data_IF_370948106974
#
_entry.id   IF_370948106974
#
_cell.length_a   1.000
_cell.length_b   1.000
_cell.length_c   1.000
_cell.angle_alpha   90.00
_cell.angle_beta   90.00
_cell.angle_gamma   90.00
#
_symmetry.space_group_name_H-M   'P 1'
#
loop_
_entity.id
_entity.type
_entity.pdbx_description
1 polymer ?
#
# COMPACT_ATOMS: atom_id res chain seq x y z
N UNK A 1 11.20 27.28 -15.92
CA UNK A 1 11.68 25.55 -16.37
C UNK A 1 10.39 24.92 -16.75
N UNK A 2 10.21 24.74 -18.16
CA UNK A 2 8.86 23.73 -18.32
C UNK A 2 8.79 22.43 -17.36
N UNK A 3 8.21 22.01 -16.67
CA UNK A 3 8.19 20.88 -16.35
C UNK A 3 8.51 19.46 -17.03
N UNK A 4 9.30 19.04 -16.89
CA UNK A 4 9.78 17.74 -17.83
C UNK A 4 8.15 16.98 -17.67
N UNK A 5 7.57 16.35 -18.86
CA UNK A 5 6.58 15.70 -19.25
C UNK A 5 6.73 13.88 -18.67
N UNK A 6 8.20 13.90 -18.27
CA UNK A 6 8.92 12.86 -17.60
C UNK A 6 9.71 12.87 -16.95
N UNK A 7 9.60 11.89 -15.87
CA UNK A 7 10.72 11.53 -14.89
C UNK A 7 11.45 10.46 -15.30
N UNK A 8 12.58 10.32 -15.15
CA UNK A 8 13.71 9.32 -15.55
C UNK A 8 14.55 8.72 -14.42
N UNK A 9 14.07 7.67 -14.13
CA UNK A 9 14.80 6.40 -13.54
C UNK A 9 16.19 5.77 -14.12
N UNK A 10 17.40 5.72 -13.76
CA UNK A 10 18.03 4.57 -14.37
C UNK A 10 18.82 3.72 -13.31
N UNK A 11 18.43 2.46 -13.31
CA UNK A 11 18.70 1.30 -12.46
C UNK A 11 19.78 1.00 -12.80
N UNK A 12 20.73 0.37 -11.48
CA UNK A 12 22.14 -0.30 -11.81
C UNK A 12 22.19 -1.47 -11.89
N UNK A 13 23.19 -1.84 -12.71
CA UNK A 13 23.53 -3.33 -14.23
C UNK A 13 23.00 -4.48 -12.62
N UNK A 14 22.96 -4.52 -11.80
CA UNK A 14 22.95 -5.50 -10.53
C UNK A 14 21.37 -5.43 -10.04
N UNK A 15 20.57 -4.88 -10.50
CA UNK A 15 19.43 -4.25 -9.77
C UNK A 15 18.39 -5.55 -10.03
N UNK A 16 17.81 -6.39 -9.38
CA UNK A 16 16.68 -7.32 -9.34
C UNK A 16 15.68 -6.44 -9.89
N UNK A 17 15.19 -6.91 -11.15
CA UNK A 17 13.71 -6.07 -11.59
C UNK A 17 12.65 -7.11 -11.39
N UNK A 18 11.52 -6.57 -10.80
CA UNK A 18 10.38 -7.08 -10.51
C UNK A 18 9.46 -7.29 -11.50
N UNK A 19 9.13 -8.08 -12.18
CA UNK A 19 7.99 -8.40 -13.30
C UNK A 19 6.82 -7.90 -12.49
N UNK A 20 6.48 -8.65 -11.18
CA UNK A 20 5.02 -8.87 -11.26
C UNK A 20 5.10 -7.64 -10.84
N UNK A 21 5.38 -6.99 -9.91
CA UNK A 21 5.19 -5.71 -9.18
C UNK A 21 5.40 -4.75 -10.29
N UNK A 22 5.59 -4.50 -11.62
CA UNK A 22 5.90 -3.27 -12.56
C UNK A 22 4.56 -3.91 -13.32
N UNK A 23 4.08 -5.34 -13.31
CA UNK A 23 2.69 -5.39 -14.09
C UNK A 23 1.32 -4.98 -13.37
N UNK A 24 1.81 -5.10 -12.16
CA UNK A 24 0.70 -4.95 -10.51
C UNK A 24 0.60 -2.82 -10.75
N UNK A 25 1.72 -2.25 -11.47
CA UNK A 25 1.85 -0.65 -11.77
C UNK A 25 0.63 -0.46 -12.23
N UNK A 26 0.55 -1.34 -13.29
CA UNK A 26 -0.11 -0.67 -14.71
C UNK A 26 -1.68 -1.51 -14.44
N UNK A 27 -1.84 -2.08 -13.24
CA UNK A 27 -3.57 -2.20 -12.78
C UNK A 27 -4.52 -0.74 -12.63
N UNK A 28 -5.98 -1.26 -13.08
CA UNK A 28 -6.35 0.21 -13.01
C UNK A 28 -6.62 0.58 -11.12
N UNK A 29 -6.64 -0.27 -10.19
CA UNK A 29 -6.71 0.06 -8.88
C UNK A 29 -5.16 0.45 -8.32
N UNK A 30 -3.75 0.90 -9.03
CA UNK A 30 -2.62 1.13 -8.72
C UNK A 30 -2.75 2.62 -9.21
N UNK A 31 -4.28 3.45 -9.56
CA UNK A 31 -4.13 5.01 -10.39
C UNK A 31 -3.20 5.80 -9.08
N UNK A 32 -3.24 5.47 -7.77
CA UNK A 32 -2.28 6.58 -6.94
C UNK A 32 -0.13 6.51 -7.41
N UNK A 33 -0.57 5.55 -7.97
CA UNK A 33 0.85 5.71 -8.85
C UNK A 33 1.21 6.17 -10.22
N UNK A 34 2.47 6.91 -10.52
CA UNK A 34 2.80 7.40 -12.05
C UNK A 34 3.20 6.29 -12.97
N UNK A 35 2.10 6.52 -13.72
CA UNK A 35 2.37 5.35 -15.28
C UNK A 35 4.08 5.16 -15.49
N UNK A 36 4.54 3.62 -15.36
CA UNK A 36 5.86 3.77 -15.37
C UNK A 36 6.00 2.95 -16.56
N UNK A 37 7.03 3.38 -18.10
CA UNK A 37 7.28 2.34 -18.84
C UNK A 37 8.83 2.10 -18.63
N UNK A 38 9.78 0.71 -18.99
CA UNK A 38 10.82 -0.15 -18.51
C UNK A 38 10.85 -0.15 -19.91
N UNK A 39 12.64 0.66 -20.17
CA UNK A 39 12.97 0.20 -21.26
C UNK A 39 14.46 0.33 -21.15
N UNK A 40 15.16 -0.45 -22.46
CA UNK A 40 16.71 -0.72 -22.14
C UNK A 40 17.44 0.18 -22.98
N UNK A 41 18.40 1.21 -22.59
CA UNK A 41 18.74 2.19 -23.40
C UNK A 41 20.26 1.59 -23.10
N UNK A 42 21.34 2.20 -24.19
CA UNK A 42 22.84 1.58 -23.78
C UNK A 42 23.57 0.24 -22.74
N UNK A 43 22.51 -0.85 -22.67
CA UNK A 43 22.09 -2.15 -22.09
C UNK A 43 21.99 -2.05 -20.56
N UNK A 44 21.45 -0.43 -20.14
CA UNK A 44 20.94 -0.37 -19.04
C UNK A 44 19.64 0.07 -18.66
N UNK A 45 18.78 -0.92 -17.87
CA UNK A 45 17.30 -0.27 -17.59
C UNK A 45 17.10 0.79 -17.21
N UNK A 46 16.13 1.32 -17.70
CA UNK A 46 15.96 2.94 -17.40
C UNK A 46 14.18 2.57 -16.89
N UNK A 47 13.75 3.37 -16.34
CA UNK A 47 12.57 3.70 -15.70
C UNK A 47 11.87 4.85 -16.55
N UNK A 48 11.00 5.56 -17.21
CA UNK A 48 10.35 6.24 -17.40
C UNK A 48 8.73 6.73 -16.51
N UNK A 49 8.80 7.04 -16.13
CA UNK A 49 7.61 8.08 -15.23
C UNK A 49 6.79 8.93 -16.05
N UNK A 50 5.51 9.06 -16.39
CA UNK A 50 4.30 9.89 -17.20
C UNK A 50 4.09 10.40 -16.02
N UNK A 51 5.09 12.22 -16.07
CA UNK A 51 4.20 13.44 -14.92
C UNK A 51 3.51 14.26 -15.93
N UNK A 52 3.26 14.15 -17.13
CA UNK A 52 2.10 15.06 -17.58
C UNK A 52 0.69 15.53 -16.53
N UNK A 53 0.25 16.53 -16.56
CA UNK A 53 -0.69 16.84 -15.81
C UNK A 53 0.04 17.03 -14.31
N UNK A 54 0.79 16.90 -13.91
CA UNK A 54 1.17 16.69 -12.25
C UNK A 54 2.84 17.45 -12.43
N UNK A 55 2.61 18.39 -10.71
CA UNK A 55 3.71 18.84 -9.99
C UNK A 55 4.29 17.95 -9.00
N UNK A 56 5.55 18.25 -8.97
CA UNK A 56 6.20 17.61 -7.68
C UNK A 56 5.57 18.85 -6.05
N UNK A 57 5.43 17.83 -5.20
CA UNK A 57 4.98 18.50 -3.71
C UNK A 57 6.01 19.76 -3.73
N UNK A 58 7.23 19.63 -3.69
CA UNK A 58 7.75 20.49 -3.66
C UNK A 58 7.73 22.07 -4.07
N UNK A 59 7.12 22.27 -5.65
CA UNK A 59 6.88 22.98 -6.08
C UNK A 59 5.45 23.47 -6.05
N UNK A 60 4.14 22.87 -5.92
CA UNK A 60 2.61 22.66 -5.98
C UNK A 60 2.73 23.26 -4.04
N UNK A 61 3.42 22.64 -3.67
CA UNK A 61 3.06 23.25 -2.20
C UNK A 61 3.22 25.10 -1.90
N UNK A 62 3.78 25.26 -2.67
CA UNK A 62 4.08 27.17 -2.87
C UNK A 62 3.04 27.78 -3.46
N UNK A 63 2.10 27.24 -4.71
CA UNK A 63 1.11 27.20 -5.22
C UNK A 63 -0.53 27.39 -4.67
N UNK A 64 -0.66 26.02 -3.63
CA UNK A 64 -1.57 26.36 -2.56
C UNK A 64 -1.56 27.49 -1.64
N UNK A 65 -2.89 28.16 -0.98
CA UNK A 65 -3.06 28.80 0.22
C UNK A 65 -2.93 27.49 1.32
N UNK A 66 -3.31 27.85 2.58
CA UNK A 66 -3.50 26.71 3.50
C UNK A 66 -4.03 25.61 3.75
N UNK A 67 -5.52 26.19 3.34
CA UNK A 67 -6.57 25.13 3.29
C UNK A 67 -6.40 24.07 2.10
N UNK A 68 -5.80 24.10 0.68
CA UNK A 68 -5.16 23.43 -0.09
C UNK A 68 -4.04 22.58 -0.10
N UNK A 69 -3.15 23.60 0.87
CA UNK A 69 -2.16 22.55 1.45
C UNK A 69 -2.12 21.57 2.30
N UNK A 70 -3.48 21.89 3.25
CA UNK A 70 -4.03 20.32 4.23
C UNK A 70 -4.55 19.30 3.31
N UNK A 71 -5.53 19.88 2.43
CA UNK A 71 -5.90 18.95 1.58
C UNK A 71 -4.97 17.94 1.37
N UNK A 72 -3.99 18.59 -0.03
CA UNK A 72 -2.82 17.68 -0.54
C UNK A 72 -2.10 17.06 0.58
N UNK A 73 -1.84 17.10 1.97
CA UNK A 73 -0.95 16.86 2.99
C UNK A 73 -2.20 15.29 3.56
N UNK A 74 -3.81 15.45 3.34
CA UNK A 74 -4.65 14.59 3.84
C UNK A 74 -4.64 13.41 2.42
N UNK A 75 -4.49 14.17 1.15
CA UNK A 75 -4.86 12.90 0.26
C UNK A 75 -3.45 12.38 -0.12
N UNK A 76 -2.14 12.88 0.79
CA UNK A 76 -1.20 12.13 0.46
C UNK A 76 -0.93 10.54 1.55
N UNK A 77 -1.38 11.07 2.71
CA UNK A 77 -1.99 9.93 3.68
C UNK A 77 -2.93 9.05 3.18
N UNK A 78 -4.15 9.75 2.92
CA UNK A 78 -5.05 8.75 1.98
C UNK A 78 -4.90 7.56 1.23
N UNK A 79 -3.59 7.94 -0.32
CA UNK A 79 -3.21 7.37 -1.20
C UNK A 79 -1.79 6.24 -0.39
N UNK A 80 -1.16 6.84 0.42
CA UNK A 80 -0.66 5.93 1.11
C UNK A 80 -0.90 4.29 1.82
N UNK A 81 -1.85 5.11 2.83
CA UNK A 81 -3.38 3.70 3.17
C UNK A 81 -4.04 3.11 1.75
N UNK A 82 -4.26 3.97 0.89
CA UNK A 82 -4.53 3.07 -0.51
C UNK A 82 -3.07 1.78 -0.69
N UNK A 83 -1.91 2.47 -0.63
CA UNK A 83 -1.25 1.42 -0.95
C UNK A 83 -0.75 0.29 -0.15
N UNK A 84 -0.70 0.94 1.16
CA UNK A 84 -1.07 -0.58 2.08
C UNK A 84 -2.33 -1.29 1.96
N UNK A 85 -3.44 -0.72 1.39
CA UNK A 85 -4.53 -1.66 1.27
C UNK A 85 -4.55 -2.83 -0.08
N UNK A 86 -3.69 -2.15 -0.78
CA UNK A 86 -3.06 -2.81 -1.89
C UNK A 86 -2.94 -4.16 -2.11
N UNK A 87 -2.17 -4.58 -1.19
CA UNK A 87 -1.84 -5.46 -0.57
C UNK A 87 -0.73 -6.68 -1.92
N UNK A 88 -0.45 -5.73 -2.97
CA UNK A 88 0.73 -6.33 -3.75
C UNK A 88 2.35 -5.20 -3.68
N UNK A 89 2.11 -4.18 -3.46
CA UNK A 89 2.61 -3.12 -3.49
C UNK A 89 3.61 -2.71 -2.20
N UNK A 90 4.78 -2.82 -1.89
CA UNK A 90 5.47 -2.22 -0.27
C UNK A 90 5.25 -0.97 -0.78
N UNK A 91 4.63 -0.23 0.69
CA UNK A 91 5.22 1.18 1.01
C UNK A 91 7.00 1.34 1.15
N UNK A 92 7.45 0.46 0.98
CA UNK A 92 8.95 0.07 1.17
C UNK A 92 9.82 0.63 0.02
N UNK A 93 8.95 0.52 -1.42
CA UNK A 93 9.20 0.64 -2.00
C UNK A 93 8.99 2.03 -3.19
N UNK A 94 8.32 2.73 -2.41
CA UNK A 94 7.98 4.13 -2.50
C UNK A 94 9.18 5.56 -2.24
N UNK A 95 9.46 6.25 -3.21
CA UNK A 95 10.21 7.47 -3.36
C UNK A 95 9.14 8.68 -2.83
N UNK A 96 9.36 8.86 -1.24
CA UNK A 96 8.65 9.97 -1.04
C UNK A 96 9.53 11.17 -0.55
N UNK A 97 10.34 11.56 -1.42
CA UNK A 97 10.61 12.92 -1.22
C UNK A 97 10.11 13.78 -2.03
N UNK A 98 10.20 15.37 -1.10
CA UNK A 98 9.43 15.94 -1.66
C UNK A 98 9.26 16.56 -3.28
N UNK A 99 10.15 16.30 -4.03
CA UNK A 99 10.51 16.41 -5.47
C UNK A 99 9.59 14.88 -6.08
N UNK A 100 9.77 13.81 -5.70
CA UNK A 100 9.48 12.87 -6.29
C UNK A 100 7.32 12.22 -5.75
N UNK A 101 6.91 13.30 -4.94
CA UNK A 101 5.61 12.77 -5.30
C UNK A 101 4.55 13.86 -5.60
N UNK A 102 4.03 13.47 -6.56
CA UNK A 102 2.88 13.98 -7.60
C UNK A 102 1.70 14.79 -7.58
N UNK A 103 1.98 15.97 -7.45
CA UNK A 103 0.06 16.65 -7.57
C UNK A 103 -0.20 16.30 -8.97
N UNK A 104 -1.57 16.59 -8.73
CA UNK A 104 -2.36 17.07 -9.94
C UNK A 104 -3.10 18.28 -9.67
N UNK A 105 -2.47 19.48 -10.29
CA UNK A 105 -3.03 20.90 -9.54
C UNK A 105 -4.48 21.17 -9.60
N UNK A 106 -4.82 20.79 -10.37
CA UNK A 106 -6.50 20.77 -10.82
C UNK A 106 -7.40 20.13 -9.53
N UNK A 107 -7.14 18.65 -9.51
CA UNK A 107 -7.68 17.79 -8.69
C UNK A 107 -7.29 17.02 -6.88
N UNK A 108 -6.00 18.01 -7.16
CA UNK A 108 -4.95 17.44 -5.96
C UNK A 108 -4.74 15.52 -5.66
N UNK A 109 -4.77 15.44 -6.69
CA UNK A 109 -4.36 13.37 -6.46
C UNK A 109 -3.36 13.55 -6.18
N UNK A 110 -2.95 12.52 -6.03
CA UNK A 110 -1.33 12.19 -5.38
C UNK A 110 -1.10 11.02 -6.37
N UNK A 111 -0.07 11.09 -7.19
CA UNK A 111 1.10 10.07 -7.52
C UNK A 111 2.23 9.69 -6.78
N UNK A 112 2.71 8.45 -6.20
CA UNK A 112 4.27 8.17 -6.34
C UNK A 112 4.47 7.31 -7.18
N UNK A 113 6.11 8.04 -6.90
CA UNK A 113 6.99 7.10 -8.05
C UNK A 113 7.50 5.67 -7.19
N UNK A 114 6.91 4.70 -7.82
CA UNK A 114 7.38 3.55 -7.44
C UNK A 114 8.21 2.75 -7.87
N UNK A 115 9.39 1.74 -7.31
CA UNK A 115 10.41 1.34 -7.85
C UNK A 115 10.10 -0.01 -7.67
N UNK A 116 9.55 -1.13 -8.94
CA UNK A 116 9.45 -2.25 -8.72
C UNK A 116 11.05 -3.25 -9.03
N UNK A 117 11.46 -2.77 -7.76
CA UNK A 117 13.21 -3.89 -7.76
C UNK A 117 13.38 -4.28 -6.42
N UNK A 118 14.40 -5.60 -6.19
CA UNK A 118 14.03 -6.55 -4.84
C UNK A 118 14.32 -5.32 -3.60
N UNK A 119 15.38 -4.54 -3.99
CA UNK A 119 16.10 -3.78 -2.99
C UNK A 119 14.41 -2.68 -2.47
N UNK A 120 14.72 -2.23 -0.95
CA UNK A 120 13.82 -1.63 -0.20
C UNK A 120 14.73 0.20 -0.37
N UNK A 121 13.80 1.25 -0.75
CA UNK A 121 14.53 2.66 -0.27
C UNK A 121 14.15 2.74 1.45
N UNK A 122 13.63 2.10 2.07
CA UNK A 122 13.68 2.10 3.35
C UNK A 122 13.57 0.71 3.82
N UNK A 123 14.35 0.77 5.64
CA UNK A 123 14.31 -0.45 5.98
C UNK A 123 13.12 -1.38 6.72
N UNK A 124 11.98 0.06 7.32
CA UNK A 124 10.86 -1.24 7.79
C UNK A 124 9.77 0.11 7.47
N UNK A 125 8.72 0.01 8.20
CA UNK A 125 7.40 0.77 8.15
C UNK A 125 7.56 1.98 8.65
N UNK A 126 8.14 2.13 9.80
CA UNK A 126 8.27 2.94 11.30
C UNK A 126 9.40 4.30 10.24
N UNK A 127 10.52 3.43 9.82
CA UNK A 127 11.68 4.24 9.02
C UNK A 127 10.69 5.50 7.90
N UNK A 128 9.61 4.69 6.79
CA UNK A 128 9.42 5.01 5.92
C UNK A 128 8.31 6.24 6.82
N UNK A 129 7.47 5.80 7.79
CA UNK A 129 6.66 6.58 8.44
C UNK A 129 7.57 8.12 8.86
N UNK A 130 8.45 7.59 9.87
CA UNK A 130 9.42 9.49 9.79
C UNK A 130 9.46 9.82 8.79
N UNK A 131 10.25 8.89 7.92
CA UNK A 131 10.63 9.47 7.09
C UNK A 131 9.41 10.71 5.93
N UNK A 132 8.64 10.05 5.73
CA UNK A 132 7.39 10.81 5.10
C UNK A 132 7.07 11.97 5.80
N UNK A 133 6.68 11.89 7.20
CA UNK A 133 6.67 12.42 8.02
C UNK A 133 7.43 14.01 8.32
N UNK A 134 8.90 13.79 8.04
CA UNK A 134 10.00 14.78 8.15
C UNK A 134 9.98 15.32 6.62
N UNK A 135 9.60 15.01 5.64
CA UNK A 135 9.37 15.37 4.42
C UNK A 135 8.14 16.42 4.30
N UNK A 136 7.07 15.80 4.56
CA UNK A 136 5.62 16.73 4.66
C UNK A 136 6.12 17.95 5.43
N UNK A 137 6.65 17.59 6.97
CA UNK A 137 7.24 18.56 7.64
C UNK A 137 8.36 19.94 6.90
N UNK A 138 9.18 19.14 6.62
CA UNK A 138 9.71 20.00 5.44
C UNK A 138 9.36 21.07 4.81
N UNK A 139 8.52 20.67 3.86
CA UNK A 139 7.76 21.01 2.43
C UNK A 139 6.97 21.95 3.33
N UNK A 140 6.22 22.11 4.27
CA UNK A 140 5.45 23.11 5.31
C UNK A 140 6.08 24.06 5.90
N UNK A 141 7.35 23.58 6.52
CA UNK A 141 8.55 24.76 6.69
C UNK A 141 8.64 26.02 6.08
N UNK A 142 9.01 25.38 4.69
CA UNK A 142 9.16 26.52 3.33
C UNK A 142 8.14 27.28 3.30
N UNK A 143 7.26 26.86 4.07
CA UNK A 143 5.75 28.35 3.20
C UNK A 143 6.07 29.60 4.16
N UNK A 144 5.14 30.59 3.62
CA UNK A 144 4.85 32.08 4.20
C UNK A 144 3.99 31.89 5.14
N UNK A 145 3.19 30.67 5.50
CA UNK A 145 1.81 30.64 6.28
C UNK A 145 2.06 29.14 7.28
N UNK A 146 3.66 28.72 7.30
CA UNK A 146 4.24 27.54 7.99
C UNK A 146 3.64 28.12 9.46
N UNK A 147 3.57 29.23 10.28
CA UNK A 147 2.70 29.31 11.29
C UNK A 147 1.14 29.03 11.76
N UNK A 148 0.56 29.32 10.94
CA UNK A 148 -0.85 28.69 11.00
C UNK A 148 -0.71 27.06 12.17
N UNK A 149 -1.88 27.37 12.64
CA UNK A 149 -1.82 26.67 14.12
C UNK A 149 -2.68 25.00 13.30
N UNK A 150 -3.30 25.35 12.36
CA UNK A 150 -3.74 23.99 11.34
C UNK A 150 -2.99 23.13 10.96
N UNK A 151 -1.79 23.79 10.52
CA UNK A 151 -0.61 22.67 10.40
C UNK A 151 -0.10 21.86 11.81
N UNK A 152 0.68 22.99 12.95
CA UNK A 152 0.53 22.16 13.93
C UNK A 152 -0.17 20.98 14.30
N UNK A 153 -1.83 21.88 14.73
CA UNK A 153 -2.66 20.46 14.91
C UNK A 153 -2.57 19.25 13.84
N UNK A 154 -2.17 19.37 13.07
CA UNK A 154 -2.53 18.06 11.37
C UNK A 154 -1.01 17.37 12.12
N UNK A 155 0.10 18.36 12.29
CA UNK A 155 1.32 17.31 12.43
C UNK A 155 1.45 16.94 14.06
N UNK A 156 0.40 17.53 14.71
CA UNK A 156 -0.05 16.97 16.49
C UNK A 156 -0.34 15.42 16.01
N UNK A 157 -1.41 15.02 15.11
CA UNK A 157 -2.38 14.18 14.93
C UNK A 157 -1.65 12.90 14.28
N UNK A 158 -1.08 13.12 13.35
CA UNK A 158 -0.02 12.10 12.47
C UNK A 158 1.69 11.92 13.74
N UNK A 159 1.79 13.15 14.32
CA UNK A 159 2.92 12.65 15.64
C UNK A 159 2.65 11.70 16.45
N UNK A 160 1.48 11.25 16.62
CA UNK A 160 1.04 10.45 17.69
C UNK A 160 1.64 9.25 17.84
N UNK A 161 1.76 8.31 19.21
CA UNK A 161 2.51 7.63 19.27
C UNK A 161 0.99 6.25 19.10
N UNK A 162 1.75 5.42 17.68
CA UNK A 162 0.38 4.25 17.37
C UNK A 162 0.06 4.94 16.17
N UNK A 163 -0.23 6.09 15.79
CA UNK A 163 -0.86 6.11 14.60
C UNK A 163 -0.35 5.51 13.07
N UNK A 164 -1.28 5.10 12.73
CA UNK A 164 -1.12 4.09 11.98
C UNK A 164 -1.71 5.29 10.77
N UNK A 165 -1.35 5.21 9.33
CA UNK A 165 -1.74 5.86 8.51
C UNK A 165 -3.32 5.47 8.03
N UNK A 166 -4.03 4.31 8.84
CA UNK A 166 -4.89 3.23 8.61
C UNK A 166 -5.91 4.54 9.83
N UNK A 167 -5.49 5.42 10.63
CA UNK A 167 -6.30 6.15 11.30
C UNK A 167 -7.34 7.38 10.78
N UNK A 168 -8.61 6.94 10.41
CA UNK A 168 -9.66 7.85 10.21
C UNK A 168 -9.73 9.78 10.15
N UNK A 169 -9.06 10.21 11.37
CA UNK A 169 -8.76 10.86 12.55
C UNK A 169 -8.93 12.04 11.31
N UNK A 170 -7.97 12.05 10.20
CA UNK A 170 -7.47 13.63 9.03
C UNK A 170 -8.63 14.13 8.14
N UNK A 171 -9.35 12.77 8.04
CA UNK A 171 -10.76 13.55 6.84
C UNK A 171 -11.24 14.73 7.44
N UNK A 172 -10.99 14.84 8.72
CA UNK A 172 -11.87 15.23 9.38
C UNK A 172 -11.58 16.77 9.23
N UNK A 173 -10.09 17.25 9.37
CA UNK A 173 -9.30 18.74 9.26
C UNK A 173 -9.73 19.19 7.62
N UNK A 174 -10.28 18.95 7.09
CA UNK A 174 -10.19 19.12 5.57
C UNK A 174 -11.42 19.21 4.83
N UNK A 175 -12.94 19.07 5.48
CA UNK A 175 -13.88 19.44 5.09
C UNK A 175 -14.71 20.70 5.45
N UNK A 176 -14.46 21.59 4.70
CA UNK A 176 -15.86 22.46 5.11
C UNK A 176 -17.08 22.05 4.10
N UNK A 177 -18.15 22.09 5.21
CA UNK A 177 -19.42 21.85 4.44
C UNK A 177 -19.80 22.85 3.55
N UNK A 178 -19.96 21.91 2.38
CA UNK A 178 -21.33 22.72 1.71
C UNK A 178 -22.79 22.18 1.68
N UNK A 179 -24.00 22.75 2.03
CA UNK A 179 -24.89 22.57 2.06
C UNK A 179 -25.75 21.93 3.27
N UNK A 180 -26.41 22.50 4.18
CA UNK A 180 -27.39 22.42 5.19
C UNK A 180 -28.80 22.20 3.75
N UNK A 181 -29.15 20.87 4.89
CA UNK A 181 -30.75 20.85 5.15
C UNK A 181 -30.95 19.90 6.03
N UNK A 182 -32.22 20.28 7.24
CA UNK A 182 -32.44 19.50 8.32
C UNK A 182 -33.26 18.18 8.03
N UNK A 183 -33.05 17.04 8.19
CA UNK A 183 -33.50 16.02 8.49
C UNK A 183 -33.14 16.06 9.97
N UNK A 184 -34.15 15.65 10.73
CA UNK A 184 -34.13 15.65 12.34
C UNK A 184 -34.30 14.36 12.45
N UNK A 185 -33.23 13.59 13.35
CA UNK A 185 -33.10 12.06 14.45
C UNK A 185 -33.00 12.20 15.17
N UNK A 186 -34.61 11.33 15.49
CA UNK A 186 -34.78 10.81 16.60
C UNK A 186 -33.42 9.99 17.13
N UNK A 187 -33.76 10.37 18.55
CA UNK A 187 -32.67 9.68 19.75
C UNK A 187 -32.94 8.35 20.31
N UNK A 188 -33.12 7.46 19.73
CA UNK A 188 -33.09 6.18 20.57
C UNK A 188 -33.29 4.68 20.22
N UNK A 189 -31.78 4.41 19.05
CA UNK A 189 -32.00 2.93 19.48
C UNK A 189 -30.66 2.57 20.41
N UNK A 190 -30.56 1.85 21.10
CA UNK A 190 -29.61 1.00 21.85
C UNK A 190 -29.07 0.26 20.30
N UNK A 191 -27.82 0.09 20.21
CA UNK A 191 -26.98 -0.31 19.13
C UNK A 191 -26.74 -1.35 19.96
N UNK A 192 -27.39 -2.89 19.81
CA UNK A 192 -26.52 -4.27 19.95
C UNK A 192 -25.00 -4.34 19.73
N UNK A 193 -24.07 -4.59 19.78
CA UNK A 193 -23.11 -4.71 19.18
C UNK A 193 -22.99 -6.45 18.57
N UNK A 194 -24.27 -6.36 17.37
CA UNK A 194 -23.37 -7.48 16.67
C UNK A 194 -21.79 -7.41 15.76
N UNK A 195 -21.40 -8.20 16.66
CA UNK A 195 -20.38 -8.52 16.06
C UNK A 195 -20.45 -9.61 14.71
N UNK A 196 -20.50 -8.58 13.53
CA UNK A 196 -20.34 -9.13 12.07
C UNK A 196 -19.09 -10.54 12.21
N UNK A 197 -19.28 -11.44 11.69
CA UNK A 197 -18.12 -12.77 11.83
C UNK A 197 -17.94 -11.88 10.60
N UNK A 198 -16.31 -12.02 10.45
CA UNK A 198 -15.72 -11.23 9.51
C UNK A 198 -15.15 -12.49 9.22
N UNK A 199 -15.46 -12.64 7.39
CA UNK A 199 -15.59 -13.99 6.67
C UNK A 199 -13.99 -13.53 6.06
N UNK A 200 -12.86 -14.07 6.29
CA UNK A 200 -11.12 -14.17 5.67
C UNK A 200 -11.91 -14.46 4.37
N UNK A 201 -11.31 -13.88 2.86
CA UNK A 201 -11.59 -14.47 1.83
C UNK A 201 -10.21 -14.65 0.88
N UNK A 202 -9.66 -15.17 0.70
CA UNK A 202 -8.46 -15.25 0.01
C UNK A 202 -8.16 -15.56 -1.56
N UNK A 203 -7.71 -14.65 -2.40
CA UNK A 203 -8.06 -14.84 -3.72
C UNK A 203 -6.55 -14.86 -4.57
N UNK A 204 -6.73 -15.95 -5.42
CA UNK A 204 -5.18 -16.23 -5.79
C UNK A 204 -4.88 -15.10 -7.74
N UNK A 205 -4.48 -15.12 -7.29
CA UNK A 205 -4.18 -13.26 -8.26
C UNK A 205 -3.18 -14.32 -9.55
N UNK A 206 -2.06 -15.68 -9.64
CA UNK A 206 -1.32 -16.17 -10.42
C UNK A 206 -2.39 -17.16 -11.31
N UNK A 207 -3.43 -17.54 -10.92
CA UNK A 207 -4.18 -18.79 -11.59
C UNK A 207 -4.37 -18.03 -13.28
N UNK A 208 -4.95 -18.34 -14.27
CA UNK A 208 -5.53 -17.82 -15.13
C UNK A 208 -6.85 -17.70 -14.89
N UNK A 209 -7.62 -18.37 -14.04
CA UNK A 209 -8.91 -17.46 -13.56
C UNK A 209 -8.69 -17.21 -11.85
N UNK A 210 -9.19 -16.23 -11.48
CA UNK A 210 -8.80 -16.26 -9.72
C UNK A 210 -9.61 -17.05 -9.35
N UNK A 211 -8.75 -17.84 -8.42
CA UNK A 211 -9.10 -18.91 -7.31
C UNK A 211 -10.04 -17.73 -6.00
N UNK A 212 -11.10 -18.22 -5.58
CA UNK A 212 -11.52 -17.72 -4.63
C UNK A 212 -11.71 -18.52 -3.11
N UNK A 213 -10.70 -18.35 -1.90
CA UNK A 213 -10.90 -19.78 -1.20
C UNK A 213 -11.28 -18.82 -0.04
N UNK A 214 -12.88 -18.83 0.76
CA UNK A 214 -13.27 -18.24 1.96
C UNK A 214 -12.92 -19.29 2.94
N UNK A 215 -12.17 -18.46 3.67
CA UNK A 215 -12.11 -19.15 5.68
C UNK A 215 -12.87 -19.19 6.41
N UNK A 216 -13.66 -20.66 6.22
CA UNK A 216 -14.88 -20.74 7.43
C UNK A 216 -14.63 -21.95 8.14
N UNK A 217 -13.25 -21.99 8.29
CA UNK A 217 -12.94 -22.62 10.16
C UNK A 217 -11.85 -22.20 11.15
N UNK A 218 -11.86 -22.22 11.85
CA UNK A 218 -11.06 -21.87 12.63
C UNK A 218 -9.27 -22.31 12.44
N UNK A 219 -8.99 -23.15 11.93
CA UNK A 219 -8.17 -23.35 11.01
C UNK A 219 -8.44 -24.40 9.39
N UNK A 220 -7.82 -23.49 8.78
CA UNK A 220 -7.81 -23.76 7.47
C UNK A 220 -6.99 -24.12 6.41
N UNK A 221 -7.12 -25.26 5.99
CA UNK A 221 -5.87 -25.72 5.50
C UNK A 221 -5.58 -25.20 4.49
N UNK A 222 -4.46 -25.01 3.43
CA UNK A 222 -4.36 -24.49 2.28
C UNK A 222 -3.37 -25.53 1.69
N UNK A 223 -3.48 -25.97 -0.09
CA UNK A 223 -2.67 -26.85 -0.21
C UNK A 223 -2.96 -27.79 -2.04
N UNK A 224 -2.45 -28.53 -2.14
CA UNK A 224 -3.24 -29.54 -3.54
C UNK A 224 -3.64 -30.30 -3.44
N UNK A 225 -4.11 -30.61 -2.43
CA UNK A 225 -4.38 -31.96 -1.91
C UNK A 225 -6.28 -32.03 -1.66
N UNK A 226 -6.91 -32.49 -2.53
CA UNK A 226 -8.43 -32.08 -2.27
C UNK A 226 -9.04 -33.03 -1.26
N UNK A 227 -8.03 -34.00 -0.74
CA UNK A 227 -8.42 -34.37 0.53
C UNK A 227 -7.82 -34.03 2.09
N UNK A 228 -6.57 -33.27 1.81
CA UNK A 228 -6.05 -32.93 2.81
C UNK A 228 -6.18 -31.28 2.93
N UNK A 229 -6.90 -30.35 2.42
CA UNK A 229 -6.65 -29.28 2.37
C UNK A 229 -8.41 -29.06 2.45
N UNK A 230 -8.81 -27.99 3.02
CA UNK A 230 -9.61 -27.01 3.50
C UNK A 230 -9.87 -26.10 2.04
N UNK A 231 -9.16 -25.59 1.72
CA UNK A 231 -8.78 -24.81 -0.12
C UNK A 231 -7.70 -25.65 -0.57
N UNK A 232 -8.08 -25.42 -1.78
CA UNK A 232 -7.41 -26.57 -2.87
C UNK A 232 -7.41 -25.57 -3.50
N UNK A 233 -5.53 -24.97 -3.97
CA UNK A 233 -5.00 -24.23 -4.38
C UNK A 233 -3.81 -25.24 -5.94
N UNK A 234 -4.66 -26.12 -6.85
CA UNK A 234 -3.81 -26.94 -6.91
C UNK A 234 -3.61 -26.22 -8.85
N UNK A 235 -3.10 -24.75 -8.98
CA UNK A 235 -3.02 -24.85 -10.14
C UNK A 235 -1.48 -24.13 -10.37
N UNK A 236 -0.71 -24.84 -9.32
CA UNK A 236 1.18 -24.42 -9.42
C UNK A 236 1.39 -25.77 -8.76
N UNK A 237 2.62 -26.52 -9.50
CA UNK A 237 2.91 -27.79 -9.15
C UNK A 237 4.10 -27.17 -7.89
N UNK A 238 4.50 -26.02 -7.29
CA UNK A 238 5.10 -25.49 -6.25
C UNK A 238 4.55 -25.61 -4.93
N UNK A 239 3.12 -26.23 -4.78
CA UNK A 239 2.33 -25.75 -3.63
C UNK A 239 2.44 -27.40 -3.43
N UNK A 240 2.63 -27.38 -1.44
CA UNK A 240 2.45 -28.78 -1.31
C UNK A 240 1.53 -29.22 -0.91
N UNK A 241 0.99 -30.81 -0.72
CA UNK A 241 -0.44 -31.50 -0.65
C UNK A 241 -0.51 -30.34 0.19
N UNK A 242 -0.50 -30.26 1.42
CA UNK A 242 -0.39 -29.22 2.69
C UNK A 242 0.32 -28.22 2.79
N UNK A 243 0.13 -27.03 2.63
CA UNK A 243 1.05 -25.85 2.24
C UNK A 243 1.68 -24.98 3.82
N UNK A 244 0.11 -24.24 3.71
CA UNK A 244 -0.06 -23.60 5.23
C UNK A 244 -1.23 -24.03 5.42
N UNK A 245 -1.61 -23.07 6.83
CA UNK A 245 -2.69 -22.76 7.25
C UNK A 245 -2.96 -21.79 7.54
N UNK A 246 -4.44 -20.67 7.28
CA UNK A 246 -5.18 -19.81 8.19
C UNK A 246 -5.73 -20.39 9.61
N UNK A 247 -5.66 -19.41 10.55
CA UNK A 247 -5.84 -19.84 11.55
C UNK A 247 -6.16 -18.45 12.29
N UNK A 248 -8.04 -18.48 13.00
CA UNK A 248 -8.81 -17.20 13.11
C UNK A 248 -7.88 -16.85 14.45
N UNK A 249 -7.61 -15.92 14.97
CA UNK A 249 -7.22 -15.57 16.21
C UNK A 249 -8.12 -13.94 16.86
N UNK A 250 -8.98 -14.31 17.71
CA UNK A 250 -9.94 -12.99 18.11
C UNK A 250 -10.91 -12.45 16.72
N UNK A 251 -10.42 -11.35 16.24
CA UNK A 251 -10.43 -10.69 15.50
C UNK A 251 -9.65 -10.32 14.08
N UNK A 252 -8.67 -11.08 14.30
CA UNK A 252 -8.11 -11.60 12.76
C UNK A 252 -7.55 -12.99 12.47
N UNK A 253 -6.50 -12.48 11.67
CA UNK A 253 -6.37 -14.23 10.91
C UNK A 253 -4.55 -14.42 11.19
N UNK A 254 -3.94 -15.75 11.54
CA UNK A 254 -2.57 -15.52 11.61
C UNK A 254 -2.38 -16.44 10.50
N UNK A 255 -1.12 -16.86 9.91
CA UNK A 255 -0.72 -17.82 8.32
C UNK A 255 0.34 -18.65 9.54
N UNK A 256 0.28 -19.84 9.35
CA UNK A 256 1.57 -20.87 9.39
C UNK A 256 1.94 -21.77 7.87
N UNK A 257 2.97 -21.88 7.56
CA UNK A 257 3.89 -23.02 6.89
C UNK A 257 3.36 -24.08 7.71
N UNK A 258 3.42 -25.15 7.00
CA UNK A 258 2.92 -26.64 7.15
C UNK A 258 3.92 -27.43 6.66
N UNK A 259 5.39 -26.68 6.86
CA UNK A 259 6.73 -27.76 6.02
C UNK A 259 6.84 -27.31 4.61
N UNK A 260 6.24 -26.58 3.95
CA UNK A 260 6.22 -26.58 2.75
C UNK A 260 7.23 -26.92 1.65
N UNK A 261 7.36 -27.43 0.80
CA UNK A 261 8.70 -27.86 -0.04
C UNK A 261 9.28 -26.32 -0.48
N UNK A 262 8.54 -25.83 -0.76
CA UNK A 262 9.17 -24.17 -1.38
C UNK A 262 8.84 -23.37 -0.19
N UNK A 263 8.55 -23.59 0.71
CA UNK A 263 8.00 -22.43 1.54
C UNK A 263 6.76 -21.98 1.61
N UNK A 264 6.73 -20.93 2.94
CA UNK A 264 5.36 -20.05 2.27
C UNK A 264 6.09 -18.18 2.67
N UNK A 265 5.59 -17.68 1.98
CA UNK A 265 6.29 -16.23 2.24
C UNK A 265 4.95 -15.25 2.70
N UNK A 266 4.90 -14.58 3.38
CA UNK A 266 4.43 -13.76 3.62
C UNK A 266 4.85 -12.48 3.73
N UNK A 267 4.56 -11.21 2.90
CA UNK A 267 5.25 -9.86 2.24
C UNK A 267 6.35 -10.00 1.69
N UNK A 268 6.59 -10.93 1.44
CA UNK A 268 8.13 -10.64 0.95
C UNK A 268 9.25 -12.00 1.69
N UNK A 269 8.78 -12.33 3.02
CA UNK A 269 9.47 -13.09 4.16
C UNK A 269 9.38 -14.24 4.14
N UNK A 270 9.95 -15.16 4.04
CA UNK A 270 9.89 -16.47 3.92
C UNK A 270 9.58 -16.69 5.45
N UNK A 271 8.41 -17.88 5.74
CA UNK A 271 7.83 -18.18 7.41
C UNK A 271 8.97 -19.21 7.83
N UNK A 272 8.89 -19.04 9.37
CA UNK A 272 9.26 -20.56 9.74
C UNK A 272 8.29 -21.53 10.05
N UNK A 273 8.89 -22.79 9.51
CA UNK A 273 7.37 -23.93 9.37
C UNK A 273 7.16 -24.21 10.71
N UNK A 274 5.94 -24.42 11.19
CA UNK A 274 4.78 -24.21 12.31
C UNK A 274 4.83 -22.79 13.58
N UNK A 275 5.45 -22.11 12.99
CA UNK A 275 5.10 -20.49 13.62
C UNK A 275 3.83 -19.84 12.81
N UNK A 276 3.49 -18.96 13.64
CA UNK A 276 2.20 -18.61 13.93
C UNK A 276 2.68 -16.52 12.92
N UNK A 277 2.72 -16.34 12.14
CA UNK A 277 2.25 -14.80 12.09
C UNK A 277 1.20 -13.94 11.52
N UNK A 278 1.35 -12.87 12.43
CA UNK A 278 -0.54 -11.98 11.84
C UNK A 278 -0.88 -11.95 10.91
N UNK A 279 -1.96 -12.43 10.40
CA UNK A 279 -2.16 -11.78 9.07
C UNK A 279 -3.19 -10.19 9.11
N UNK A 280 -2.67 -9.39 8.78
CA UNK A 280 -2.85 -7.90 9.14
C UNK A 280 -4.52 -7.81 7.64
N UNK A 281 -5.27 -7.76 7.38
CA UNK A 281 -6.22 -7.35 6.88
C UNK A 281 -6.17 -7.65 5.36
N UNK A 282 -5.06 -7.95 4.70
CA UNK A 282 -4.96 -8.04 3.24
C UNK A 282 -3.52 -8.70 2.80
N UNK A 283 -3.78 -9.80 2.66
CA UNK A 283 -2.39 -10.45 2.31
C UNK A 283 -1.55 -11.50 1.61
N UNK A 284 -0.97 -11.26 0.66
CA UNK A 284 0.12 -12.29 -0.25
C UNK A 284 0.53 -13.03 0.65
N UNK A 285 0.41 -14.08 0.26
CA UNK A 285 0.62 -15.11 -0.01
C UNK A 285 1.42 -15.68 -1.08
N UNK A 286 2.93 -15.75 -1.29
CA UNK A 286 3.96 -15.81 -2.59
C UNK A 286 4.34 -16.64 -2.49
N UNK A 287 4.36 -17.42 -3.90
CA UNK A 287 5.11 -18.63 -4.45
C UNK A 287 6.62 -17.55 -4.65
N UNK A 288 7.63 -18.86 -4.13
CA UNK A 288 9.06 -18.67 -4.37
C UNK A 288 8.90 -18.63 -5.83
N UNK A 289 9.75 -17.33 -6.04
CA UNK A 289 10.45 -17.33 -7.74
C UNK A 289 11.40 -18.16 -8.00
N UNK A 290 11.45 -18.84 -9.05
CA UNK A 290 12.34 -19.99 -8.90
C UNK A 290 13.99 -18.96 -9.31
N UNK A 291 15.09 -19.50 -8.64
CA UNK A 291 16.40 -19.05 -8.83
C UNK A 291 16.14 -20.08 -9.95
N UNK A 292 16.53 -19.78 -11.66
CA UNK A 292 17.37 -20.34 -12.56
C UNK A 292 18.77 -20.33 -12.09
N UNK A 293 19.48 -21.16 -11.84
CA UNK A 293 20.70 -21.90 -11.48
C UNK A 293 21.53 -20.32 -12.56
#
# INVERSE_FOLDING_TARGET
SAASDVYKRQLEDKTDFLITEYKMMHGQEADFLLKCVKMLYNGKTELYYDTKSCLPLAIQSGAEDTEGMLSVLGNILHEVRRVTENGFLSLLKLDISADKIWVDPATRKIRFVYLPVAERLHKDVVEFEEHLRGELKKTVEKRSDKDDKRFADFFQIIGRPGYSSEDSDVEKCGSVDETSTPYSLNRNEKVSSQRGDQTCTLVSLTAGSPIRLTVTKQEYVIGKSTEQADGVAGFSKMISRRHCKIVKRGSGYAVVDLNSSNGTYLNGMQLFPGREYPVLSLIHISEPTRRTP
#
